data_IF_619095724892
#
_entry.id   IF_619095724892
#
_cell.length_a   1.000
_cell.length_b   1.000
_cell.length_c   1.000
_cell.angle_alpha   90.00
_cell.angle_beta   90.00
_cell.angle_gamma   90.00
#
_symmetry.space_group_name_H-M   'P 1'
#
loop_
_entity.id
_entity.type
_entity.pdbx_description
1 polymer ?
#
# COMPACT_ATOMS: atom_id res chain seq x y z
N UNK A 1 -4.94 -7.86 -17.34
CA UNK A 1 -4.36 -7.27 -16.30
C UNK A 1 -3.56 -7.62 -15.23
N UNK A 2 -2.41 -7.45 -15.00
CA UNK A 2 -1.26 -8.06 -14.14
C UNK A 2 -0.87 -6.75 -12.93
N UNK A 3 -1.97 -6.33 -12.10
CA UNK A 3 -1.57 -4.91 -11.37
C UNK A 3 -0.41 -5.83 -10.34
N UNK A 4 0.16 -7.19 -10.45
CA UNK A 4 1.06 -7.84 -9.40
C UNK A 4 2.52 -7.35 -9.53
N UNK A 5 3.09 -6.64 -10.60
CA UNK A 5 4.55 -6.53 -11.69
C UNK A 5 4.76 -7.84 -11.02
N UNK A 6 6.31 -7.45 -10.36
CA UNK A 6 6.83 -8.66 -10.14
C UNK A 6 7.05 -8.73 -8.31
N UNK A 7 5.86 -8.59 -7.57
CA UNK A 7 5.38 -8.82 -6.66
C UNK A 7 5.02 -10.18 -6.50
N UNK A 8 5.72 -11.23 -5.36
CA UNK A 8 4.78 -12.33 -5.62
C UNK A 8 3.14 -12.31 -4.76
N UNK A 9 2.52 -13.11 -5.31
CA UNK A 9 1.07 -13.11 -4.25
C UNK A 9 1.41 -13.19 -3.14
N UNK A 10 1.66 -14.41 -2.85
CA UNK A 10 2.50 -14.69 -0.92
C UNK A 10 3.26 -13.63 -0.45
N UNK A 11 3.19 -12.08 -1.32
CA UNK A 11 3.65 -11.11 -0.19
C UNK A 11 2.62 -10.25 0.24
N UNK A 12 1.27 -9.92 -0.24
CA UNK A 12 -0.01 -9.42 -0.18
C UNK A 12 -1.12 -10.79 0.29
N UNK A 13 -0.81 -11.62 0.24
CA UNK A 13 -2.06 -12.82 0.06
C UNK A 13 -1.11 -13.83 1.57
N UNK A 14 -2.30 -13.33 2.56
CA UNK A 14 -1.98 -14.68 4.09
C UNK A 14 -2.55 -16.03 3.83
N UNK A 15 -1.91 -16.84 4.36
CA UNK A 15 -2.04 -18.00 4.32
C UNK A 15 -3.10 -18.82 4.29
N UNK A 16 -4.41 -17.79 5.41
CA UNK A 16 -5.59 -18.21 5.57
C UNK A 16 -6.34 -17.53 4.16
N UNK A 17 -6.04 -16.90 3.07
CA UNK A 17 -6.26 -16.23 2.09
C UNK A 17 -7.07 -14.71 2.29
N UNK A 18 -6.56 -14.00 2.94
CA UNK A 18 -6.74 -12.64 3.34
C UNK A 18 -5.74 -12.22 2.29
N UNK A 19 -6.21 -10.70 1.82
CA UNK A 19 -5.56 -9.81 0.92
C UNK A 19 -4.95 -8.93 2.08
N UNK A 20 -4.09 -8.37 2.01
CA UNK A 20 -3.48 -7.42 2.61
C UNK A 20 -3.64 -6.06 1.96
N UNK A 21 -4.27 -4.86 2.66
CA UNK A 21 -4.08 -3.80 1.54
C UNK A 21 -3.27 -2.98 0.55
N UNK A 22 -3.11 -2.45 -0.07
CA UNK A 22 -2.03 -2.47 -1.13
C UNK A 22 -1.58 -1.42 -1.44
N UNK A 23 -0.44 -0.36 -1.30
CA UNK A 23 0.24 0.46 -2.04
C UNK A 23 -0.03 0.32 -3.91
N UNK A 24 -0.40 1.56 -4.22
CA UNK A 24 -0.22 1.31 -5.99
C UNK A 24 0.45 2.04 -6.41
N UNK A 25 1.47 1.75 -7.05
CA UNK A 25 2.13 3.17 -7.99
C UNK A 25 2.51 2.99 -9.25
N UNK A 26 1.56 3.87 -10.21
CA UNK A 26 1.65 3.25 -11.92
C UNK A 26 0.50 2.08 -12.30
N UNK A 27 0.02 2.03 -11.26
CA UNK A 27 -1.12 0.97 -11.28
C UNK A 27 -0.37 -0.55 -10.92
N UNK A 28 1.04 -0.61 -10.45
CA UNK A 28 1.59 -1.71 -9.61
C UNK A 28 1.34 -1.86 -8.07
N UNK A 29 1.59 -3.21 -7.78
CA UNK A 29 1.53 -3.00 -6.38
C UNK A 29 3.28 -2.50 -6.11
N UNK A 30 3.41 -1.79 -5.20
CA UNK A 30 4.61 -1.62 -4.79
C UNK A 30 4.25 -1.41 -3.38
N UNK A 31 3.78 -2.16 -2.23
CA UNK A 31 3.76 -2.49 -0.51
C UNK A 31 2.25 -2.81 -0.26
N UNK A 32 2.37 -3.19 0.81
CA UNK A 32 1.45 -3.18 1.77
C UNK A 32 1.01 -1.58 2.49
N UNK A 33 0.15 -1.92 3.48
CA UNK A 33 -0.27 -0.51 4.30
C UNK A 33 -1.58 -1.34 4.98
N UNK A 34 -1.30 -0.56 6.52
CA UNK A 34 -2.70 -0.92 7.38
C UNK A 34 -2.96 0.51 7.79
N UNK A 35 -4.07 0.19 8.73
CA UNK A 35 -5.16 1.38 9.64
C UNK A 35 -4.77 1.03 10.92
N UNK A 36 -4.46 1.83 11.93
CA UNK A 36 -3.88 1.50 13.13
C UNK A 36 -4.32 2.46 14.09
N UNK A 37 -5.16 2.49 14.93
CA UNK A 37 -5.70 3.78 15.93
C UNK A 37 -5.86 5.19 15.00
N UNK A 38 -6.44 5.23 14.21
CA UNK A 38 -6.57 6.31 13.30
C UNK A 38 -5.56 6.45 12.18
N UNK A 39 -4.45 5.65 12.30
CA UNK A 39 -3.00 6.21 11.21
C UNK A 39 -3.11 5.46 10.18
N UNK A 40 -2.53 5.44 8.95
CA UNK A 40 -1.71 4.67 8.07
C UNK A 40 -0.40 4.59 7.94
N UNK A 41 -0.30 3.13 8.48
CA UNK A 41 1.34 2.84 8.47
C UNK A 41 1.44 1.92 6.99
N UNK A 42 2.57 3.07 6.38
CA UNK A 42 2.83 2.34 4.66
C UNK A 42 4.34 1.29 4.67
N UNK A 43 3.85 0.44 3.78
CA UNK A 43 5.14 -0.53 4.18
C UNK A 43 5.53 -0.79 2.58
N UNK A 44 6.46 0.49 1.90
CA UNK A 44 6.88 -0.25 0.46
C UNK A 44 7.65 -1.50 0.28
N UNK A 45 7.45 -2.23 -0.48
CA UNK A 45 8.48 -2.97 -0.91
C UNK A 45 9.70 -2.61 -1.37
N UNK A 46 10.44 -1.57 -1.68
CA UNK A 46 11.33 -0.71 -2.05
C UNK A 46 11.29 0.66 -1.88
N UNK A 47 12.48 1.23 -2.35
CA UNK A 47 12.39 2.90 -2.61
C UNK A 47 11.49 2.93 -3.41
N UNK A 48 10.54 4.43 -3.02
CA UNK A 48 9.86 4.63 -3.77
C UNK A 48 10.69 6.27 -4.31
N UNK A 49 10.12 6.46 -5.40
CA UNK A 49 11.19 7.98 -5.69
C UNK A 49 10.22 8.77 -4.73
N UNK A 50 10.93 10.05 -4.36
CA UNK A 50 10.81 11.03 -4.16
C UNK A 50 8.93 11.79 -4.51
N UNK A 51 8.33 11.25 -5.88
CA UNK A 51 6.81 12.14 -6.05
C UNK A 51 5.99 11.12 -5.80
N UNK A 52 6.40 9.69 -5.79
CA UNK A 52 5.29 8.52 -5.38
C UNK A 52 5.64 8.89 -3.44
N UNK A 53 6.97 8.58 -2.75
CA UNK A 53 6.43 8.99 -0.91
C UNK A 53 5.50 10.31 -1.01
N UNK A 54 5.49 11.24 -1.71
CA UNK A 54 4.77 12.78 -1.47
C UNK A 54 3.09 12.16 -1.47
N UNK A 55 3.09 12.13 -3.02
CA UNK A 55 1.24 11.12 -3.33
C UNK A 55 1.15 10.06 -2.33
N UNK A 56 1.82 9.19 -1.77
CA UNK A 56 1.11 8.40 -0.70
C UNK A 56 0.99 9.16 0.26
N UNK A 57 1.77 9.93 0.92
CA UNK A 57 1.76 10.51 2.19
C UNK A 57 0.23 11.34 1.98
N UNK A 58 0.49 12.04 1.25
CA UNK A 58 -0.85 12.67 0.94
C UNK A 58 -2.26 12.24 0.92
N UNK A 59 -2.40 10.95 0.29
CA UNK A 59 -3.29 9.65 0.07
C UNK A 59 -3.55 9.75 1.74
N UNK A 60 -2.27 9.19 2.63
CA UNK A 60 -2.53 8.04 3.33
C UNK A 60 -3.09 9.27 4.80
N UNK A 61 -3.07 10.77 4.22
CA UNK A 61 -3.80 11.44 4.96
C UNK A 61 -4.79 11.91 4.80
N UNK A 62 -5.78 11.73 3.57
CA UNK A 62 -7.03 11.48 3.55
C UNK A 62 -7.80 10.69 3.74
N UNK A 63 -7.24 9.41 3.78
CA UNK A 63 -7.83 8.28 4.35
C UNK A 63 -7.83 8.11 5.78
N UNK A 64 -6.48 8.53 6.57
CA UNK A 64 -6.84 9.00 7.71
C UNK A 64 -8.20 9.40 8.07
N UNK A 65 -8.55 11.03 7.50
CA UNK A 65 -9.65 11.53 7.62
C UNK A 65 -11.01 11.17 7.14
N UNK A 66 -10.90 10.08 6.11
CA UNK A 66 -12.21 9.35 6.17
C UNK A 66 -12.74 8.60 6.80
N UNK A 67 -11.55 8.02 7.34
CA UNK A 67 -11.57 6.83 8.66
C UNK A 67 -11.78 7.41 9.77
N UNK A 68 -11.92 8.80 10.42
CA UNK A 68 -12.20 9.18 11.41
C UNK A 68 -13.15 9.44 11.69
#
# INVERSE_FOLDING_TARGET
SRILGDVAPSRIVTTNGLVHATILVDGFVAGTWQLEGGRVRLEPFGKLDAAARRALADEAERLEAFAS
#
